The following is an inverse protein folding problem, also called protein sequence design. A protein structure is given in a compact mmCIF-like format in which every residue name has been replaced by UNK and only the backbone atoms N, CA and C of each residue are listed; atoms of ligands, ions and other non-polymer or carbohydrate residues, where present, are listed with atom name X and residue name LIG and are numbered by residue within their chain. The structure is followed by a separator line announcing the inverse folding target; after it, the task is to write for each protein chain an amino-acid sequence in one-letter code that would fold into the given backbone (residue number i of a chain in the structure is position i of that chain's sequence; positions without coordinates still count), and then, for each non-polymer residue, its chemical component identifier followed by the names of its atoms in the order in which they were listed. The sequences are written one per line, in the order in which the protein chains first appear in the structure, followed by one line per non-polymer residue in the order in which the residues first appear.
data_IF_392814899174
#
_entry.id   IF_392814899174
#
_cell.length_a   1.000
_cell.length_b   1.000
_cell.length_c   1.000
_cell.angle_alpha   90.00
_cell.angle_beta   90.00
_cell.angle_gamma   90.00
#
_symmetry.space_group_name_H-M   'P 1'
#
loop_
_entity.id
_entity.type
_entity.pdbx_description
1 polymer ?
#
# COMPACT_ATOMS: atom_id res chain seq x y z
N UNK A 1 -10.87 21.36 9.78
CA UNK A 1 -9.17 21.03 10.63
C UNK A 1 -8.80 20.53 11.63
N UNK A 2 -9.71 19.53 12.05
CA UNK A 2 -9.82 18.84 13.18
C UNK A 2 -10.00 17.34 12.91
N UNK A 3 -8.80 16.85 12.44
CA UNK A 3 -9.23 15.31 12.80
C UNK A 3 -8.20 14.45 12.59
N UNK A 4 -6.68 14.88 12.87
CA UNK A 4 -5.21 14.46 12.98
C UNK A 4 -4.86 14.13 14.12
N UNK A 5 -5.25 14.35 14.88
CA UNK A 5 -4.54 14.52 16.00
C UNK A 5 -4.67 13.49 17.22
N UNK A 6 -5.58 11.97 16.34
CA UNK A 6 -5.34 10.95 17.56
C UNK A 6 -5.30 9.76 16.83
N UNK A 7 -4.76 9.57 15.35
CA UNK A 7 -4.40 7.71 15.55
C UNK A 7 -2.87 7.46 15.86
N UNK A 8 -3.10 7.19 17.22
CA UNK A 8 -2.00 6.71 17.64
C UNK A 8 -0.76 5.63 16.64
N UNK A 9 -1.13 5.16 16.17
CA UNK A 9 -0.83 4.30 14.96
C UNK A 9 0.27 5.04 14.04
N UNK A 10 -0.82 6.20 13.57
CA UNK A 10 0.32 7.18 12.50
C UNK A 10 1.82 7.72 13.15
N UNK A 11 1.71 7.56 14.34
CA UNK A 11 3.07 8.05 15.13
C UNK A 11 4.42 6.83 14.03
N UNK A 12 3.91 5.93 13.87
CA UNK A 12 4.69 4.91 13.58
C UNK A 12 5.09 4.62 12.19
N UNK A 13 4.21 5.81 11.20
CA UNK A 13 4.49 5.94 10.25
C UNK A 13 5.45 7.50 9.99
N UNK A 14 6.32 7.86 10.75
CA UNK A 14 6.98 9.13 10.96
C UNK A 14 8.14 9.69 10.01
N UNK A 15 9.05 8.26 9.65
CA UNK A 15 10.01 8.48 9.14
C UNK A 15 9.83 7.50 8.12
N UNK A 16 10.30 7.51 6.77
CA UNK A 16 10.72 6.88 5.41
C UNK A 16 11.24 5.68 5.97
N UNK A 17 11.29 5.28 5.56
CA UNK A 17 11.82 3.53 5.73
C UNK A 17 13.20 3.08 4.93
N UNK A 18 13.21 4.06 3.80
CA UNK A 18 14.24 4.13 2.52
C UNK A 18 14.92 5.37 2.80
N UNK A 19 14.78 6.19 3.22
CA UNK A 19 15.77 7.64 3.26
C UNK A 19 15.99 8.32 4.47
N UNK A 20 14.92 8.04 5.59
CA UNK A 20 14.57 8.33 7.20
C UNK A 20 14.79 10.04 6.75
N UNK A 21 13.67 10.27 5.87
CA UNK A 21 12.74 11.94 5.73
C UNK A 21 11.44 11.41 6.64
N UNK A 22 11.33 12.59 7.43
CA UNK A 22 10.24 12.77 8.19
C UNK A 22 8.86 12.70 6.88
N UNK A 23 7.81 11.91 7.39
CA UNK A 23 6.78 12.30 6.46
C UNK A 23 6.16 13.66 7.13
N UNK A 24 5.30 14.20 6.13
CA UNK A 24 4.20 15.22 6.39
C UNK A 24 3.07 14.76 6.39
N UNK A 25 2.44 15.37 7.40
CA UNK A 25 1.20 15.11 7.44
C UNK A 25 -0.26 14.73 6.11
N UNK A 26 0.61 15.76 5.43
CA UNK A 26 -0.44 15.81 3.73
C UNK A 26 0.22 14.71 2.72
N UNK A 27 1.27 13.68 3.14
CA UNK A 27 1.99 12.79 2.60
C UNK A 27 1.28 11.35 2.48
N UNK A 28 0.10 11.47 3.97
CA UNK A 28 -0.39 10.26 4.30
C UNK A 28 -1.56 10.23 3.84
N UNK A 29 -1.99 9.42 3.21
CA UNK A 29 -3.45 9.21 2.57
C UNK A 29 -3.76 7.50 3.15
N UNK A 30 -5.09 8.24 3.64
CA UNK A 30 -6.09 6.72 4.14
C UNK A 30 -6.97 6.36 3.46
N UNK A 31 -6.73 5.25 2.97
CA UNK A 31 -7.38 4.50 1.62
C UNK A 31 -8.50 3.75 2.52
N UNK A 32 -8.89 3.25 3.55
CA UNK A 32 -9.99 2.86 4.12
C UNK A 32 -9.82 2.89 5.79
N UNK A 33 -10.54 2.94 6.53
CA UNK A 33 -11.16 3.37 7.75
C UNK A 33 -12.48 2.52 7.90
N UNK A 34 -12.22 1.49 9.21
CA UNK A 34 -13.25 0.79 9.90
C UNK A 34 -13.07 0.63 11.27
N UNK A 35 -13.93 -0.14 11.63
CA UNK A 35 -13.71 -0.30 13.03
C UNK A 35 -12.78 -1.08 13.50
N UNK A 36 -12.09 -1.58 12.73
CA UNK A 36 -11.03 -2.53 12.91
C UNK A 36 -9.74 -2.28 12.68
N UNK A 37 -9.53 -0.56 12.18
CA UNK A 37 -8.03 -0.20 11.90
C UNK A 37 -8.29 0.68 10.20
N UNK A 38 -7.43 1.37 9.84
CA UNK A 38 -6.81 1.96 8.98
C UNK A 38 -5.97 1.84 7.45
N UNK A 39 -6.09 1.46 6.43
CA UNK A 39 -5.56 1.21 5.89
C UNK A 39 -4.75 2.43 5.01
N UNK A 40 -3.58 3.02 4.97
CA UNK A 40 -2.79 3.71 4.55
C UNK A 40 -1.96 4.02 3.27
N UNK A 41 -1.83 4.77 2.45
CA UNK A 41 -0.73 4.85 1.26
C UNK A 41 0.29 5.58 1.58
N UNK A 42 1.06 6.04 1.64
CA UNK A 42 2.28 6.89 1.70
C UNK A 42 3.44 7.24 0.95
N UNK A 43 3.54 8.21 0.05
CA UNK A 43 4.70 8.41 -0.84
C UNK A 43 5.73 10.07 -0.02
N UNK A 44 6.92 9.29 -0.59
CA UNK A 44 8.11 9.90 0.24
C UNK A 44 8.39 11.13 -0.70
N UNK A 45 7.89 12.45 -0.44
CA UNK A 45 8.71 13.60 -1.48
C UNK A 45 10.20 13.12 -1.74
N UNK A 46 10.91 12.88 -0.64
CA UNK A 46 12.30 12.76 -1.02
C UNK A 46 12.60 11.82 -2.09
N UNK A 47 12.57 10.45 -1.68
CA UNK A 47 13.27 9.74 -2.65
C UNK A 47 11.65 8.83 -3.26
N UNK A 48 10.82 9.25 -3.28
CA UNK A 48 9.53 8.63 -3.77
C UNK A 48 8.89 7.62 -3.58
N UNK A 49 9.87 6.45 -2.77
CA UNK A 49 9.51 5.61 -1.93
C UNK A 49 7.80 5.40 -2.01
N UNK A 50 6.98 4.45 -2.25
CA UNK A 50 5.61 4.22 -1.13
C UNK A 50 5.86 3.43 -0.35
N UNK A 51 5.37 3.53 0.65
CA UNK A 51 4.75 2.14 1.74
C UNK A 51 2.95 2.38 1.80
N UNK A 52 2.31 1.27 1.95
CA UNK A 52 1.33 0.87 2.37
C UNK A 52 1.27 0.47 3.90
N UNK A 53 0.27 0.69 4.32
CA UNK A 53 0.38 0.55 6.11
C UNK A 53 -0.98 0.30 6.69
N UNK A 54 -0.90 -1.27 7.47
CA UNK A 54 -2.12 -1.46 7.85
C UNK A 54 -1.79 -1.48 8.94
N UNK A 55 -2.71 -0.39 10.13
CA UNK A 55 -3.06 -0.09 11.46
C UNK A 55 -4.20 -0.13 12.14
N UNK A 56 -3.89 -0.97 12.75
CA UNK A 56 -5.32 -1.83 13.98
C UNK A 56 -4.96 -1.49 15.35
N UNK A 57 -6.12 -0.81 15.95
CA UNK A 57 -6.12 -0.04 17.40
C UNK A 57 -6.84 -1.38 18.17
N UNK A 58 -6.76 -2.13 19.34
CA UNK A 58 -7.22 -2.85 19.96
C UNK A 58 -6.97 -2.35 21.54
N UNK A 59 -7.34 -2.76 21.98
CA UNK A 59 -7.53 -3.37 24.20
C UNK A 59 -6.21 -3.68 24.32
N UNK A 60 -5.15 -4.25 23.48
CA UNK A 60 -4.03 -5.01 23.48
C UNK A 60 -3.08 -3.43 22.95
N UNK A 61 -3.64 -2.17 22.31
CA UNK A 61 -2.48 -1.07 21.82
C UNK A 61 -2.70 -0.88 20.50
N UNK A 62 -1.79 -0.30 20.07
CA UNK A 62 -1.51 -0.50 18.73
C UNK A 62 -0.66 -1.16 17.94
N UNK A 63 -0.95 -2.07 16.93
CA UNK A 63 0.20 -3.07 16.07
C UNK A 63 -0.17 -1.91 14.22
N UNK A 64 0.40 -2.44 13.81
CA UNK A 64 0.92 -2.41 12.47
C UNK A 64 1.84 -2.94 11.46
N UNK A 65 1.38 -3.63 10.26
CA UNK A 65 1.79 -4.07 9.35
C UNK A 65 2.33 -2.80 8.65
N UNK A 66 3.43 -3.28 7.72
CA UNK A 66 3.79 -1.73 6.70
C UNK A 66 4.50 -3.08 5.60
N UNK A 67 4.44 -2.56 4.60
CA UNK A 67 4.81 -2.87 2.98
C UNK A 67 5.53 -1.63 2.00
N UNK A 68 6.71 -1.92 1.62
CA UNK A 68 7.47 -1.11 0.83
C UNK A 68 6.52 -1.53 -0.11
N UNK A 69 6.29 -0.44 -1.12
CA UNK A 69 5.73 -1.14 -2.51
C UNK A 69 6.27 0.53 -3.65
N UNK A 70 5.71 -0.20 -4.73
CA UNK A 70 6.07 0.43 -6.49
C UNK A 70 4.33 1.18 -6.77
N UNK A 71 3.45 0.77 -5.77
CA UNK A 71 2.07 1.07 -5.77
C UNK A 71 1.58 2.44 -5.61
N UNK A 72 0.76 3.01 -6.20
CA UNK A 72 0.64 4.39 -5.95
C UNK A 72 -0.90 4.43 -5.37
N UNK A 73 -1.95 5.62 -4.58
CA UNK A 73 -2.81 5.36 -3.87
C UNK A 73 -4.18 5.05 -4.58
N UNK A 74 -4.11 5.36 -5.88
CA UNK A 74 -4.98 4.41 -7.36
C UNK A 74 -4.66 2.87 -7.16
N UNK A 75 -3.08 2.59 -7.74
CA UNK A 75 -3.41 1.31 -7.25
C UNK A 75 -3.91 0.60 -6.28
N UNK A 76 -3.64 0.58 -5.09
CA UNK A 76 -4.03 0.48 -3.30
C UNK A 76 -5.65 0.30 -3.50
N UNK A 77 -6.30 1.80 -4.27
CA UNK A 77 -8.01 1.35 -3.84
C UNK A 77 -8.07 0.58 -5.66
N UNK A 78 -7.80 0.14 -6.42
CA UNK A 78 -8.06 -0.51 -7.61
C UNK A 78 -7.98 -2.14 -6.83
N UNK A 79 -6.77 -2.58 -6.35
CA UNK A 79 -6.45 -3.74 -5.91
C UNK A 79 -6.80 -4.59 -4.32
N UNK A 80 -7.35 -3.42 -3.60
CA UNK A 80 -7.17 -3.86 -2.52
C UNK A 80 -8.10 -5.04 -2.05
N UNK A 81 -9.32 -4.89 -2.49
CA UNK A 81 -10.73 -6.31 -2.75
C UNK A 81 -10.34 -7.05 -4.01
N UNK A 82 -9.33 -6.84 -4.92
CA UNK A 82 -9.32 -7.98 -5.58
C UNK A 82 -8.66 -9.62 -4.60
N UNK A 83 -9.10 -10.18 -5.56
CA UNK A 83 -8.99 -11.84 -5.64
C UNK A 83 -7.63 -12.04 -5.64
N UNK A 84 -7.22 -13.05 -4.50
CA UNK A 84 -5.36 -13.41 -4.48
C UNK A 84 -5.16 -14.19 -6.02
N UNK A 85 -4.23 -14.20 -6.36
CA UNK A 85 -3.22 -13.83 -7.31
C UNK A 85 -3.28 -15.88 -7.32
N UNK A 86 -3.90 -16.88 -8.16
CA UNK A 86 -3.64 -18.27 -8.03
C UNK A 86 -2.92 -18.68 -8.87
N UNK A 87 -2.63 -20.03 -8.68
CA UNK A 87 -2.06 -20.66 -9.27
C UNK A 87 -2.44 -21.49 -10.64
N UNK A 88 -3.50 -21.23 -10.92
CA UNK A 88 -4.62 -21.16 -12.56
C UNK A 88 -4.07 -19.73 -13.25
N UNK A 89 -4.12 -18.92 -12.58
CA UNK A 89 -3.89 -17.08 -13.12
C UNK A 89 -1.96 -17.39 -13.40
N UNK A 90 -1.28 -17.93 -12.70
CA UNK A 90 0.20 -18.16 -13.13
C UNK A 90 0.17 -19.09 -14.32
N UNK A 91 -0.43 -20.16 -14.18
CA UNK A 91 -0.27 -21.38 -15.25
C UNK A 91 -1.13 -20.78 -16.79
N UNK A 92 -2.42 -19.95 -16.92
CA UNK A 92 -2.88 -19.54 -17.76
C UNK A 92 -2.03 -18.55 -18.58
N UNK A 93 -2.13 -17.38 -17.80
CA UNK A 93 -1.03 -16.19 -18.16
C UNK A 93 0.49 -16.83 -18.78
N UNK A 94 1.10 -17.97 -18.09
CA UNK A 94 2.43 -18.58 -18.65
C UNK A 94 1.86 -18.90 -20.11
N UNK A 95 0.95 -20.14 -20.16
CA UNK A 95 0.20 -20.32 -21.79
C UNK A 95 0.24 -19.32 -22.98
N UNK A 96 -0.67 -18.39 -22.24
CA UNK A 96 -0.87 -17.46 -23.28
C UNK A 96 0.32 -16.44 -23.83
N UNK A 97 1.30 -16.52 -23.30
CA UNK A 97 2.40 -15.81 -23.02
C UNK A 97 3.22 -16.71 -24.20
N UNK A 98 3.41 -18.03 -24.14
CA UNK A 98 4.43 -18.81 -25.04
C UNK A 98 3.67 -19.35 -26.42
N UNK A 99 2.29 -18.94 -25.80
CA UNK A 99 1.51 -19.37 -27.57
C UNK A 99 1.58 -18.63 -28.27
N UNK A 100 1.42 -17.22 -27.67
CA UNK A 100 1.09 -15.77 -28.43
C UNK A 100 1.93 -15.20 -28.10
N UNK A 101 3.46 -15.58 -28.84
CA UNK A 101 5.11 -14.70 -28.60
C UNK A 101 4.76 -13.29 -28.99
N UNK A 102 3.94 -12.96 -29.88
CA UNK A 102 3.69 -11.75 -30.44
C UNK A 102 2.87 -10.66 -29.35
N UNK A 103 2.53 -10.92 -28.41
CA UNK A 103 1.19 -10.16 -27.67
C UNK A 103 2.57 -9.31 -26.83
N UNK A 104 3.39 -9.48 -26.62
CA UNK A 104 4.40 -9.07 -25.32
C UNK A 104 5.36 -8.20 -25.81
N UNK A 105 6.24 -8.05 -27.62
CA UNK A 105 7.27 -7.49 -27.58
C UNK A 105 6.77 -6.46 -29.08
N UNK A 106 5.46 -6.07 -29.24
CA UNK A 106 4.81 -5.03 -30.24
C UNK A 106 4.88 -3.71 -29.65
N UNK A 107 5.51 -3.03 -29.35
CA UNK A 107 5.49 -1.66 -29.54
C UNK A 107 7.05 -1.18 -30.01
#
# INVERSE_FOLDING_TARGET
MKEFEYIDGVKILSNCPICNSHYHANEIHVIEENSNGHLLHVQCKKCKSCVIAVVITNNMGVNSITLITDLDSRDVVKFKNSEPISINDVLDLHKELVQNEKLIFNH
#
